data_IF_296259788724
#
_entry.id   IF_296259788724
#
_cell.length_a   1.000
_cell.length_b   1.000
_cell.length_c   1.000
_cell.angle_alpha   90.00
_cell.angle_beta   90.00
_cell.angle_gamma   90.00
#
_symmetry.space_group_name_H-M   'P 1'
#
loop_
_entity.id
_entity.type
_entity.pdbx_description
1 polymer ?
#
# COMPACT_ATOMS: atom_id res chain seq x y z
N UNK A 1 9.20 -27.89 2.61
CA UNK A 1 9.65 -26.60 2.47
C UNK A 1 8.51 -25.79 2.95
N UNK A 2 9.09 -25.75 3.88
CA UNK A 2 8.15 -24.73 5.22
C UNK A 2 7.74 -23.32 4.69
N UNK A 3 7.31 -22.98 3.95
CA UNK A 3 6.73 -21.79 3.45
C UNK A 3 6.36 -20.82 5.02
N UNK A 4 6.54 -19.61 4.59
CA UNK A 4 6.24 -18.53 5.48
C UNK A 4 4.86 -18.70 5.77
N UNK A 5 4.20 -18.25 6.58
CA UNK A 5 2.60 -18.10 6.76
C UNK A 5 2.17 -16.47 6.87
N UNK A 6 1.60 -16.03 6.19
CA UNK A 6 0.77 -14.75 5.84
C UNK A 6 -0.03 -14.50 7.31
N UNK A 7 0.43 -13.49 7.88
CA UNK A 7 -0.84 -13.56 8.86
C UNK A 7 -1.04 -11.88 9.27
N UNK A 8 -2.14 -11.74 9.74
CA UNK A 8 -2.57 -9.85 9.55
C UNK A 8 -2.43 -9.38 11.03
N UNK A 9 -1.94 -7.74 11.50
CA UNK A 9 -1.87 -7.19 12.95
C UNK A 9 -3.15 -7.14 12.68
N UNK A 10 -4.03 -6.51 12.09
CA UNK A 10 -5.63 -6.07 11.70
C UNK A 10 -6.20 -6.82 10.62
N UNK A 11 -6.48 -8.15 10.10
CA UNK A 11 -7.61 -8.49 9.39
C UNK A 11 -8.26 -7.89 8.53
N UNK A 12 -9.52 -6.99 9.29
CA UNK A 12 -10.41 -6.22 8.98
C UNK A 12 -9.90 -5.21 8.45
N UNK A 13 -9.09 -4.52 9.13
CA UNK A 13 -8.65 -3.03 8.10
C UNK A 13 -7.69 -3.40 7.46
N UNK A 14 -7.23 -4.49 7.25
CA UNK A 14 -6.54 -4.48 6.06
C UNK A 14 -6.84 -5.08 4.84
N UNK A 15 -8.00 -5.83 5.19
CA UNK A 15 -8.95 -6.54 4.05
C UNK A 15 -9.65 -5.15 2.82
N UNK A 16 -10.12 -4.12 3.81
CA UNK A 16 -10.51 -2.83 3.64
C UNK A 16 -9.65 -2.19 2.57
N UNK A 17 -8.47 -2.04 3.33
CA UNK A 17 -7.31 -1.16 2.04
C UNK A 17 -7.19 -1.82 0.99
N UNK A 18 -6.76 -3.38 1.15
CA UNK A 18 -7.31 -4.20 -0.07
C UNK A 18 -8.03 -4.39 -1.14
N UNK A 19 -9.03 -3.94 -0.65
CA UNK A 19 -10.44 -3.76 -1.59
C UNK A 19 -10.21 -2.64 -2.21
N UNK A 20 -10.09 -1.46 -1.65
CA UNK A 20 -10.04 -0.14 -1.86
C UNK A 20 -8.65 -0.41 -3.10
N UNK A 21 -7.50 -0.85 -2.95
CA UNK A 21 -6.36 -1.21 -3.33
C UNK A 21 -6.63 -1.76 -4.52
N UNK A 22 -7.70 -2.80 -4.81
CA UNK A 22 -7.90 -3.39 -5.88
C UNK A 22 -9.23 -2.44 -6.63
N UNK A 23 -9.98 -1.77 -6.14
CA UNK A 23 -10.69 -0.63 -7.20
C UNK A 23 -9.80 0.64 -7.42
N UNK A 24 -8.90 1.01 -7.16
CA UNK A 24 -8.60 2.10 -7.00
C UNK A 24 -7.16 2.30 -7.77
N UNK A 25 -6.41 1.58 -7.09
CA UNK A 25 -4.73 0.62 -7.99
C UNK A 25 -4.94 -0.78 -8.05
N UNK A 26 -5.65 -1.35 -9.65
CA UNK A 26 -5.34 -2.31 -9.67
C UNK A 26 -3.81 -2.96 -9.77
N UNK A 27 -3.12 -2.19 -10.08
CA UNK A 27 -1.44 -2.47 -10.42
C UNK A 27 -0.87 -2.61 -9.39
N UNK A 28 -0.88 -2.08 -8.47
CA UNK A 28 -0.79 -2.47 -7.62
C UNK A 28 -1.09 -3.62 -7.05
N UNK A 29 -2.77 -3.73 -6.99
CA UNK A 29 -2.90 -4.99 -6.04
C UNK A 29 -2.69 -6.08 -7.12
N UNK A 30 -2.88 -6.46 -8.07
CA UNK A 30 -2.00 -7.66 -8.93
C UNK A 30 -0.67 -7.43 -8.69
N UNK A 31 -0.11 -7.10 -8.68
CA UNK A 31 1.28 -7.09 -8.11
C UNK A 31 1.65 -7.29 -6.79
N UNK A 32 0.95 -7.25 -5.84
CA UNK A 32 0.93 -7.16 -4.59
C UNK A 32 0.36 -9.09 -4.72
N UNK A 33 -0.51 -9.09 -5.34
CA UNK A 33 -1.05 -10.65 -5.17
C UNK A 33 -0.12 -12.04 -5.61
N UNK A 34 0.35 -11.48 -7.09
CA UNK A 34 0.61 -12.21 -8.04
C UNK A 34 1.96 -12.40 -7.64
N UNK A 35 2.97 -11.32 -7.13
CA UNK A 35 4.06 -11.87 -7.43
C UNK A 35 4.43 -11.62 -5.81
N UNK A 36 4.13 -10.77 -4.73
CA UNK A 36 4.69 -10.20 -3.52
C UNK A 36 4.19 -11.38 -2.66
N UNK A 37 3.04 -11.53 -2.56
CA UNK A 37 2.75 -12.76 -1.41
C UNK A 37 3.39 -14.14 -1.89
N UNK A 38 3.37 -14.38 -3.03
CA UNK A 38 4.02 -15.70 -3.24
C UNK A 38 5.44 -15.85 -3.26
N UNK A 39 6.03 -14.61 -3.51
CA UNK A 39 7.41 -14.72 -2.96
C UNK A 39 7.87 -14.30 -1.10
N UNK A 40 6.73 -13.76 -0.61
CA UNK A 40 7.01 -13.98 1.09
C UNK A 40 6.65 -14.90 1.77
N UNK A 41 5.30 -15.78 0.74
CA UNK A 41 5.64 -17.23 1.36
C UNK A 41 6.54 -18.16 1.37
N UNK A 42 7.60 -17.97 0.38
CA UNK A 42 8.61 -18.51 -0.46
C UNK A 42 9.95 -18.33 0.39
N UNK A 43 10.05 -17.18 1.40
CA UNK A 43 11.06 -16.97 2.12
C UNK A 43 11.81 -15.57 1.61
N UNK A 44 11.19 -14.85 0.02
CA UNK A 44 11.74 -13.83 -0.37
C UNK A 44 11.30 -12.52 0.33
N UNK A 45 11.82 -11.97 1.16
CA UNK A 45 11.39 -10.88 1.98
C UNK A 45 12.14 -9.78 0.69
N UNK A 46 10.46 -9.00 -0.31
CA UNK A 46 11.06 -8.13 -0.82
C UNK A 46 10.58 -6.64 -0.51
N UNK A 47 11.45 -5.87 -0.41
CA UNK A 47 11.19 -4.06 0.32
C UNK A 47 12.50 -4.00 0.82
N UNK A 48 12.38 -2.59 1.36
CA UNK A 48 13.52 -1.96 2.32
C UNK A 48 13.68 -2.42 3.49
N UNK A 49 14.28 -2.59 4.36
CA UNK A 49 14.60 -3.10 5.80
C UNK A 49 14.87 -1.77 6.49
N UNK A 50 13.72 -1.34 7.55
CA UNK A 50 13.48 -0.47 7.83
C UNK A 50 14.08 -0.77 8.98
N UNK A 51 14.01 -1.72 10.26
CA UNK A 51 13.78 -1.94 11.48
C UNK A 51 14.20 -3.23 11.88
N UNK A 52 15.03 -4.08 12.21
CA UNK A 52 15.54 -5.57 12.95
C UNK A 52 15.66 -5.21 14.62
N UNK A 53 14.56 -6.11 15.35
CA UNK A 53 15.03 -6.31 16.22
C UNK A 53 15.32 -7.47 17.12
N UNK A 54 16.66 -7.49 17.44
CA UNK A 54 17.37 -8.89 17.73
C UNK A 54 17.16 -9.39 19.16
N UNK A 55 16.30 -9.15 19.84
CA UNK A 55 15.97 -9.42 20.60
C UNK A 55 14.86 -10.46 20.21
N UNK A 56 13.65 -9.99 19.73
CA UNK A 56 12.21 -11.09 19.19
C UNK A 56 12.57 -11.69 17.68
N UNK A 57 13.92 -11.37 16.95
CA UNK A 57 13.98 -12.00 16.07
C UNK A 57 13.00 -11.22 15.15
N UNK A 58 12.64 -9.91 14.92
CA UNK A 58 11.63 -9.62 13.88
C UNK A 58 12.19 -8.63 12.85
N UNK A 59 11.93 -8.24 12.00
CA UNK A 59 12.58 -7.92 10.71
C UNK A 59 11.21 -7.38 9.99
N UNK A 60 11.24 -5.57 10.23
CA UNK A 60 10.04 -4.68 9.34
C UNK A 60 10.65 -4.52 8.34
N UNK A 61 9.54 -3.95 7.17
CA UNK A 61 9.73 -4.00 6.22
C UNK A 61 9.28 -3.19 5.26
N UNK A 62 9.43 -2.03 4.54
CA UNK A 62 8.83 -1.13 3.52
C UNK A 62 8.73 -1.54 2.25
N UNK A 63 7.37 -2.05 1.83
CA UNK A 63 7.30 -2.48 0.30
C UNK A 63 6.60 -1.31 -0.53
N UNK A 64 7.23 -0.81 -1.57
CA UNK A 64 6.74 0.17 -2.63
C UNK A 64 6.11 -0.40 -3.55
N UNK A 65 4.73 -0.46 -3.85
CA UNK A 65 4.15 -1.22 -4.98
C UNK A 65 4.20 -0.06 -5.51
N UNK A 66 3.89 -0.49 -6.94
CA UNK A 66 3.86 0.60 -8.46
C UNK A 66 2.34 0.71 -8.04
N UNK A 67 2.03 2.39 -7.89
CA UNK A 67 1.08 2.87 -8.18
C UNK A 67 1.26 3.98 -9.66
N UNK A 68 0.50 4.42 -10.03
CA UNK A 68 -0.22 5.82 -10.96
C UNK A 68 1.12 6.81 -10.53
N UNK A 69 1.32 7.68 -11.40
CA UNK A 69 2.57 8.54 -10.99
C UNK A 69 1.76 9.74 -10.70
N UNK A 70 0.39 10.62 -11.15
CA UNK A 70 -0.27 11.40 -10.96
C UNK A 70 -0.64 11.23 -9.29
N UNK A 71 -0.83 9.84 -9.27
CA UNK A 71 -1.80 9.50 -7.89
C UNK A 71 -0.51 9.42 -6.76
N UNK A 72 0.26 8.73 -6.79
CA UNK A 72 1.56 8.89 -6.05
C UNK A 72 1.61 10.26 -5.46
N UNK A 73 1.79 11.29 -6.76
CA UNK A 73 2.56 12.77 -6.45
C UNK A 73 0.68 13.48 -5.68
N UNK A 74 0.21 13.31 -6.00
CA UNK A 74 -1.29 14.17 -5.16
C UNK A 74 -1.41 12.71 -3.54
N UNK A 75 -1.35 11.71 -3.32
CA UNK A 75 -1.77 11.25 -2.77
C UNK A 75 -0.64 10.82 -1.61
N UNK A 76 0.38 10.20 -2.23
CA UNK A 76 1.60 9.93 -2.07
C UNK A 76 2.07 8.42 -2.59
N UNK A 77 3.31 7.82 -2.54
CA UNK A 77 3.23 6.06 -2.69
C UNK A 77 2.62 4.75 -1.97
N UNK A 78 2.42 4.29 -2.71
CA UNK A 78 1.69 3.39 -2.18
C UNK A 78 2.62 2.20 -1.36
N UNK A 79 2.42 2.28 -0.07
CA UNK A 79 3.43 1.16 0.53
C UNK A 79 2.92 -0.01 1.73
N UNK A 80 3.26 -1.46 1.26
CA UNK A 80 3.14 -2.24 1.88
C UNK A 80 4.13 -2.24 3.04
N UNK A 81 4.09 -2.47 4.61
CA UNK A 81 4.12 -2.35 5.92
C UNK A 81 4.14 -4.08 6.52
N UNK A 82 5.31 -4.68 6.91
CA UNK A 82 4.86 -5.85 6.95
C UNK A 82 5.76 -6.10 8.38
N UNK A 83 5.74 -7.06 9.02
CA UNK A 83 6.59 -7.82 10.13
C UNK A 83 6.84 -9.31 10.05
N UNK A 84 8.31 -9.52 9.53
CA UNK A 84 8.78 -10.46 9.50
C UNK A 84 9.43 -11.60 10.99
N UNK A 85 8.88 -12.46 11.52
CA UNK A 85 8.77 -13.60 12.59
C UNK A 85 9.66 -14.88 11.97
N UNK A 86 11.08 -14.33 12.14
CA UNK A 86 12.00 -15.47 11.78
C UNK A 86 12.59 -17.00 12.73
N UNK A 87 11.38 -16.65 14.00
CA UNK A 87 11.28 -18.10 14.87
C UNK A 87 10.43 -18.80 14.52
N UNK A 88 9.03 -18.32 13.87
CA UNK A 88 8.07 -18.66 14.29
C UNK A 88 7.93 -18.90 12.25
N UNK A 89 8.30 -18.60 11.65
CA UNK A 89 8.10 -18.81 10.45
C UNK A 89 6.80 -17.85 9.85
N UNK A 90 6.50 -16.81 10.44
CA UNK A 90 5.35 -16.24 10.25
C UNK A 90 5.50 -14.33 9.73
N UNK A 91 4.42 -14.23 8.60
CA UNK A 91 4.36 -12.39 8.02
C UNK A 91 3.57 -12.19 8.67
N UNK A 92 3.65 -11.23 9.31
CA UNK A 92 2.38 -10.56 9.61
C UNK A 92 2.58 -9.00 8.90
N UNK A 93 1.55 -9.07 8.05
CA UNK A 93 0.77 -7.76 7.26
C UNK A 93 0.34 -6.76 8.16
N UNK A 94 1.36 -5.56 8.56
CA UNK A 94 0.23 -4.18 9.11
C UNK A 94 -0.57 -3.34 8.74
N UNK A 95 0.21 -2.78 7.48
CA UNK A 95 -0.79 -1.63 7.16
C UNK A 95 -0.21 -1.39 5.38
N UNK A 96 -1.16 -0.85 4.63
CA UNK A 96 -1.00 -0.31 3.19
C UNK A 96 -1.27 1.29 3.33
N UNK A 97 -0.30 1.86 2.77
CA UNK A 97 -0.69 3.19 2.61
C UNK A 97 -0.51 4.01 1.47
N UNK A 98 -1.22 4.67 1.13
CA UNK A 98 -1.80 6.06 1.90
C UNK A 98 -3.05 5.50 2.60
N UNK A 99 -3.49 5.42 3.70
CA UNK A 99 -4.14 4.49 4.46
C UNK A 99 -5.93 5.21 4.30
N UNK A 100 -5.76 6.75 4.52
CA UNK A 100 -7.25 7.33 4.55
C UNK A 100 -7.65 7.47 3.49
N UNK A 101 -6.97 7.87 2.13
CA UNK A 101 -7.89 7.79 0.74
C UNK A 101 -8.61 6.08 0.14
N UNK A 102 -7.48 5.37 0.76
CA UNK A 102 -7.95 3.99 0.96
C UNK A 102 -9.25 3.58 1.37
N UNK A 103 -9.30 4.31 2.78
CA UNK A 103 -10.64 3.66 3.67
C UNK A 103 -11.02 4.30 3.22
N UNK A 104 -11.18 5.37 2.72
CA UNK A 104 -12.30 6.59 2.12
C UNK A 104 -13.28 6.18 1.33
N UNK A 105 -12.47 5.90 0.22
CA UNK A 105 -12.73 5.06 -1.04
C UNK A 105 -13.34 3.71 -1.39
N UNK A 106 -13.03 2.86 -0.17
CA UNK A 106 -13.71 1.33 0.38
C UNK A 106 -15.41 2.30 0.99
N UNK A 107 -15.10 3.05 2.03
CA UNK A 107 -16.82 3.75 2.43
C UNK A 107 -17.53 3.99 1.21
N UNK A 108 -16.99 4.62 0.21
CA UNK A 108 -18.04 5.44 -0.57
C UNK A 108 -16.85 5.89 -2.02
N UNK A 109 -18.12 5.92 -3.03
CA UNK A 109 -17.05 5.97 -4.33
C UNK A 109 -16.36 7.48 -4.18
N UNK A 110 -15.66 7.41 -4.30
CA UNK A 110 -14.00 8.72 -4.69
C UNK A 110 -14.78 9.22 -6.22
N UNK A 111 -14.81 11.04 -6.01
CA UNK A 111 -14.85 11.24 -7.24
C UNK A 111 -13.63 11.71 -7.73
N UNK A 112 -13.53 11.86 -9.41
CA UNK A 112 -12.38 12.23 -10.03
C UNK A 112 -12.40 13.64 -10.70
N UNK A 113 -11.24 14.11 -10.81
CA UNK A 113 -10.98 15.36 -11.19
C UNK A 113 -9.64 15.38 -12.21
N UNK A 114 -9.99 15.85 -13.60
CA UNK A 114 -8.98 15.56 -14.55
C UNK A 114 -8.36 14.18 -14.40
N UNK A 115 -9.25 13.37 -14.13
CA UNK A 115 -9.17 12.03 -14.37
C UNK A 115 -8.37 11.30 -13.29
N UNK A 116 -8.07 11.97 -12.22
CA UNK A 116 -7.27 11.73 -10.93
C UNK A 116 -8.37 11.43 -9.52
N UNK A 117 -8.37 10.62 -8.93
CA UNK A 117 -9.48 10.36 -7.63
C UNK A 117 -9.27 11.52 -6.27
N UNK A 118 -9.99 12.02 -6.22
CA UNK A 118 -9.64 12.81 -5.06
C UNK A 118 -10.11 12.40 -3.86
N UNK A 119 -10.38 12.87 -2.74
CA UNK A 119 -10.59 12.70 -1.32
C UNK A 119 -11.95 13.46 -1.48
N UNK A 120 -13.02 13.13 -0.54
CA UNK A 120 -13.76 13.68 0.13
C UNK A 120 -13.57 14.60 1.29
N UNK A 121 -12.98 14.02 1.66
CA UNK A 121 -12.57 14.93 2.98
C UNK A 121 -11.35 16.27 2.72
N UNK A 122 -10.55 15.77 1.66
CA UNK A 122 -9.58 17.09 1.43
C UNK A 122 -9.70 17.58 -0.08
N UNK A 123 -11.17 16.96 -1.03
CA UNK A 123 -11.00 17.32 -2.04
C UNK A 123 -10.27 18.66 -2.48
N UNK A 124 -10.58 20.03 -1.84
CA UNK A 124 -10.00 21.72 -2.67
C UNK A 124 -8.32 21.42 -2.56
N UNK A 125 -7.57 20.54 -1.33
CA UNK A 125 -6.18 20.00 -1.37
C UNK A 125 -5.77 18.99 -2.89
N UNK A 126 -6.45 18.26 -2.90
CA UNK A 126 -6.11 17.39 -4.24
C UNK A 126 -6.21 17.95 -5.18
N UNK A 127 -7.23 18.93 -5.65
CA UNK A 127 -7.46 20.12 -6.85
C UNK A 127 -6.20 20.76 -7.04
N UNK A 128 -6.30 21.52 -6.29
CA UNK A 128 -4.75 22.03 -5.94
C UNK A 128 -3.61 21.65 -6.22
N UNK A 129 -3.17 20.26 -5.83
CA UNK A 129 -2.03 19.45 -6.39
C UNK A 129 -2.17 19.20 -7.61
N UNK A 130 -3.30 18.37 -8.23
CA UNK A 130 -3.30 18.14 -9.30
C UNK A 130 -3.33 19.48 -10.47
N UNK A 131 -4.27 20.63 -9.97
CA UNK A 131 -3.57 21.43 -11.04
C UNK A 131 -2.50 22.36 -11.18
N UNK A 132 -1.42 22.27 -9.95
CA UNK A 132 0.45 22.46 -9.94
C UNK A 132 0.77 21.89 -10.56
N UNK A 133 0.59 20.20 -10.57
CA UNK A 133 1.44 19.53 -10.76
C UNK A 133 0.83 19.45 -12.54
N UNK A 134 -0.06 19.46 -13.36
CA UNK A 134 -0.21 19.85 -14.55
C UNK A 134 0.47 21.32 -14.90
N UNK A 135 0.40 22.33 -14.12
CA UNK A 135 1.14 23.67 -14.84
C UNK A 135 2.72 23.39 -14.55
N UNK A 136 3.19 22.25 -14.14
CA UNK A 136 4.52 22.51 -14.07
C UNK A 136 4.84 20.78 -14.91
N UNK A 137 3.99 20.26 -15.73
CA UNK A 137 4.33 19.61 -16.86
C UNK A 137 3.89 20.03 -18.28
N UNK A 138 2.87 21.03 -18.14
CA UNK A 138 2.61 21.81 -19.42
C UNK A 138 4.02 22.50 -19.89
N UNK A 139 5.07 22.86 -18.72
CA UNK A 139 6.52 22.98 -19.63
C UNK A 139 7.20 22.34 -19.73
#
# INVERSE_FOLDING_TARGET
MKGYVLDYINENEFKKLERALKKYNMLAFKKLNFDYYPALRNGKFVGELISTNKKEQTEKYELKLPSDKMFAAVHGEVKLYYTVYLKEGTIMLDTITPTEILLEGHMSELATYKGIMISKANASKDKFKIDLLNMLQEK
#
